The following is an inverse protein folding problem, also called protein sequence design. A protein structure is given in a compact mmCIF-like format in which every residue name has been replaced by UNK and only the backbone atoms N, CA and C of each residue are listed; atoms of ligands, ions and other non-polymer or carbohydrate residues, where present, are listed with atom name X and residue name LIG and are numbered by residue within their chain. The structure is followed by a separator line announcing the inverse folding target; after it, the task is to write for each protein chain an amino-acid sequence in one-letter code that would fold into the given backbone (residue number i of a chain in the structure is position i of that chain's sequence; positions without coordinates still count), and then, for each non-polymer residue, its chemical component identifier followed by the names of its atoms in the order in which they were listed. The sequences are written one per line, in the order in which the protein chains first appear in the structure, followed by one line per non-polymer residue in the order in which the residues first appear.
data_IF_392955555347
#
_entry.id   IF_392955555347
#
_cell.length_a   1.000
_cell.length_b   1.000
_cell.length_c   1.000
_cell.angle_alpha   90.00
_cell.angle_beta   90.00
_cell.angle_gamma   90.00
#
_symmetry.space_group_name_H-M   'P 1'
#
loop_
_entity.id
_entity.type
_entity.pdbx_description
1 polymer ?
#
# COMPACT_ATOMS: atom_id res chain seq x y z
N UNK A 1 14.86 14.71 -8.09
CA UNK A 1 13.70 13.77 -7.91
C UNK A 1 14.37 12.66 -7.29
N UNK A 2 13.88 12.58 -5.91
CA UNK A 2 14.45 11.63 -5.15
C UNK A 2 13.64 10.41 -4.84
N UNK A 3 14.43 9.15 -5.40
CA UNK A 3 13.73 7.66 -5.28
C UNK A 3 13.49 7.60 -3.99
N UNK A 4 11.90 6.73 -3.75
CA UNK A 4 11.80 6.17 -2.75
C UNK A 4 12.00 4.93 -2.89
N UNK A 5 12.44 4.12 -1.83
CA UNK A 5 12.95 3.14 -1.64
C UNK A 5 11.05 2.65 -1.15
N UNK A 6 10.69 0.86 -1.63
CA UNK A 6 9.52 0.47 -1.02
C UNK A 6 10.23 -1.43 -1.28
N UNK A 7 9.21 -1.78 0.12
CA UNK A 7 9.75 -3.25 0.14
C UNK A 7 8.30 -3.60 0.77
N UNK A 8 7.99 -5.08 0.13
CA UNK A 8 7.42 -5.78 0.20
C UNK A 8 7.68 -7.31 0.83
N UNK A 9 6.76 -7.40 1.32
CA UNK A 9 7.04 -9.17 1.91
C UNK A 9 6.16 -9.93 1.26
N UNK A 10 6.43 -10.82 0.84
CA UNK A 10 5.61 -11.89 0.33
C UNK A 10 5.91 -13.61 0.76
N UNK A 11 4.86 -14.68 0.74
CA UNK A 11 5.00 -15.95 1.07
C UNK A 11 6.05 -16.64 0.10
N UNK A 12 7.35 -17.59 1.03
CA UNK A 12 8.22 -17.88 0.12
C UNK A 12 7.88 -19.36 -0.53
N UNK A 13 7.34 -19.28 -1.52
CA UNK A 13 6.90 -20.79 -2.63
C UNK A 13 8.01 -20.87 -3.23
N UNK A 14 9.18 -20.56 -3.20
CA UNK A 14 10.37 -21.06 -3.95
C UNK A 14 10.22 -20.47 -5.58
N UNK A 15 9.45 -19.43 -5.64
CA UNK A 15 9.08 -19.03 -7.36
C UNK A 15 10.15 -17.89 -7.56
N UNK A 16 11.20 -17.70 -6.86
CA UNK A 16 11.92 -16.28 -7.27
C UNK A 16 12.03 -15.84 -8.55
N UNK A 17 12.20 -16.58 -9.49
CA UNK A 17 12.49 -15.77 -10.96
C UNK A 17 10.85 -15.38 -11.20
N UNK A 18 10.05 -15.97 -11.34
CA UNK A 18 8.69 -15.62 -11.65
C UNK A 18 8.63 -13.80 -10.73
N UNK A 19 8.60 -14.33 -9.24
CA UNK A 19 8.85 -12.77 -8.39
C UNK A 19 9.51 -11.86 -8.96
N UNK A 20 10.31 -11.80 -9.26
CA UNK A 20 11.31 -10.94 -9.65
C UNK A 20 11.07 -9.77 -11.18
N UNK A 21 10.67 -11.39 -11.98
CA UNK A 21 10.26 -10.34 -13.13
C UNK A 21 8.97 -9.94 -13.34
N UNK A 22 8.07 -10.36 -12.42
CA UNK A 22 6.68 -10.18 -12.32
C UNK A 22 5.88 -9.22 -10.94
N UNK A 23 6.57 -9.31 -10.35
CA UNK A 23 6.34 -8.38 -8.95
C UNK A 23 6.29 -6.95 -9.44
N UNK A 24 5.44 -6.41 -8.62
CA UNK A 24 4.82 -6.28 -6.99
C UNK A 24 3.61 -7.67 -7.12
N UNK A 25 3.14 -8.15 -5.90
CA UNK A 25 2.09 -8.82 -6.05
C UNK A 25 0.91 -8.34 -4.75
N UNK A 26 -0.04 -9.25 -4.89
CA UNK A 26 -0.65 -8.85 -3.80
C UNK A 26 -0.35 -9.97 -2.28
N UNK A 27 -0.30 -9.04 -1.40
CA UNK A 27 -0.03 -9.61 -0.06
C UNK A 27 -1.29 -10.19 0.55
N UNK A 28 -1.15 -11.28 0.77
CA UNK A 28 -1.83 -11.75 2.00
C UNK A 28 -1.02 -12.56 3.41
N UNK A 29 -1.54 -12.23 4.24
CA UNK A 29 -0.65 -12.79 5.21
C UNK A 29 -1.06 -14.26 6.07
N UNK A 30 -2.51 -14.41 5.14
CA UNK A 30 -3.12 -16.17 5.72
C UNK A 30 -3.83 -16.13 4.35
N UNK A 31 -3.89 -17.66 3.87
CA UNK A 31 -4.90 -18.22 2.82
C UNK A 31 -6.17 -18.28 3.27
N UNK A 32 -7.26 -18.85 2.42
CA UNK A 32 -8.34 -18.43 2.52
C UNK A 32 -9.32 -19.19 3.53
N UNK A 33 -8.41 -20.36 4.13
CA UNK A 33 -8.51 -21.53 4.78
C UNK A 33 -8.10 -20.95 6.23
N UNK A 34 -7.78 -19.53 6.45
CA UNK A 34 -7.40 -18.93 7.98
C UNK A 34 -5.88 -19.39 8.43
N UNK A 35 -5.38 -19.79 8.09
CA UNK A 35 -3.98 -20.79 7.68
C UNK A 35 -2.58 -19.40 7.78
N UNK A 36 -1.95 -19.07 8.93
CA UNK A 36 -1.01 -18.24 8.34
C UNK A 36 -0.04 -18.59 7.60
N UNK A 37 0.48 -17.94 6.54
CA UNK A 37 1.65 -18.62 5.51
C UNK A 37 2.86 -18.66 5.99
N UNK A 38 3.57 -19.47 6.05
CA UNK A 38 4.92 -19.97 6.31
C UNK A 38 6.12 -19.54 5.73
N UNK A 39 7.18 -18.75 6.18
CA UNK A 39 8.25 -18.56 5.41
C UNK A 39 7.81 -17.25 4.80
N UNK A 40 9.28 -16.56 4.60
CA UNK A 40 8.82 -15.24 3.73
C UNK A 40 9.76 -15.12 3.12
N UNK A 41 10.11 -14.28 1.92
CA UNK A 41 10.48 -13.19 1.25
C UNK A 41 10.70 -11.87 1.35
N UNK A 42 11.49 -10.95 1.66
CA UNK A 42 11.51 -9.39 1.59
C UNK A 42 12.03 -8.83 -0.22
N UNK A 43 10.94 -8.27 -0.91
CA UNK A 43 11.52 -7.83 -1.97
C UNK A 43 11.21 -6.10 -2.15
N UNK A 44 12.31 -5.52 -3.26
CA UNK A 44 12.59 -4.15 -2.56
C UNK A 44 12.52 -3.79 -4.08
N UNK A 45 12.00 -2.56 -4.32
CA UNK A 45 12.29 -1.74 -5.38
C UNK A 45 12.14 -0.22 -5.45
N UNK A 46 12.12 0.32 -6.06
CA UNK A 46 12.16 1.85 -6.27
C UNK A 46 11.29 2.69 -7.01
N UNK A 47 10.48 4.04 -6.57
CA UNK A 47 9.76 4.60 -7.60
C UNK A 47 9.95 6.11 -7.15
N UNK A 48 9.34 7.01 -8.01
CA UNK A 48 8.98 8.49 -8.19
C UNK A 48 8.07 8.79 -7.38
N UNK A 49 7.82 9.10 -6.27
CA UNK A 49 7.03 10.00 -4.61
C UNK A 49 6.41 10.92 -5.34
N UNK A 50 7.21 11.89 -6.57
CA UNK A 50 6.42 13.33 -7.15
C UNK A 50 6.43 12.86 -8.24
N UNK A 51 5.70 11.80 -8.68
CA UNK A 51 5.81 11.58 -10.53
C UNK A 51 3.66 11.69 -10.32
N UNK A 52 3.32 12.87 -11.27
CA UNK A 52 2.09 12.80 -11.16
C UNK A 52 0.97 11.94 -11.39
N UNK A 53 1.78 10.53 -12.11
CA UNK A 53 1.21 8.96 -12.05
C UNK A 53 0.67 9.02 -10.82
N UNK A 54 1.26 9.13 -9.95
CA UNK A 54 0.90 8.89 -8.00
C UNK A 54 -0.51 9.13 -7.43
N UNK A 55 -1.89 8.59 -7.56
CA UNK A 55 -2.91 9.25 -6.69
C UNK A 55 -2.54 8.84 -5.11
N UNK A 56 -2.41 10.12 -4.56
CA UNK A 56 -1.72 10.08 -3.11
C UNK A 56 -2.23 10.56 -1.98
N UNK A 57 -3.11 9.51 -1.45
CA UNK A 57 -4.40 10.33 -0.23
C UNK A 57 -3.67 10.40 1.09
N UNK A 58 -2.46 10.54 0.66
CA UNK A 58 -1.31 10.69 1.53
C UNK A 58 -1.00 12.52 2.32
N UNK A 59 -0.13 12.90 0.74
CA UNK A 59 0.76 13.73 0.98
C UNK A 59 0.10 14.77 -0.04
N UNK A 60 -1.40 14.58 -0.73
CA UNK A 60 -1.98 15.50 -1.53
C UNK A 60 -3.66 15.75 -1.10
N UNK A 61 -4.17 16.25 -0.56
CA UNK A 61 -5.29 16.86 0.39
C UNK A 61 -6.18 16.82 -1.36
N UNK A 62 -5.83 17.44 -2.06
CA UNK A 62 -7.01 17.56 -3.42
C UNK A 62 -7.35 15.81 -3.72
N UNK A 63 -6.39 15.14 -3.75
CA UNK A 63 -6.49 13.82 -4.05
C UNK A 63 -7.37 12.70 -2.89
N UNK A 64 -7.11 13.25 -1.91
CA UNK A 64 -8.17 12.58 -0.46
C UNK A 64 -9.16 13.13 -0.44
N UNK A 65 -9.38 14.52 -0.94
CA UNK A 65 -10.41 15.26 -0.95
C UNK A 65 -11.73 14.10 -2.26
N UNK A 66 -11.11 14.20 -3.27
CA UNK A 66 -11.48 13.78 -4.64
C UNK A 66 -12.42 12.37 -4.46
N UNK A 67 -11.07 11.43 -3.66
CA UNK A 67 -11.60 10.42 -3.20
C UNK A 67 -12.96 10.23 -1.91
N UNK A 68 -13.33 10.78 -0.77
CA UNK A 68 -13.72 10.91 -0.33
C UNK A 68 -15.56 11.09 -1.02
N UNK A 69 -15.39 12.32 -1.59
CA UNK A 69 -16.33 12.77 -2.59
C UNK A 69 -17.22 11.53 -3.11
N UNK A 70 -16.12 10.59 -3.80
CA UNK A 70 -16.52 9.44 -4.36
C UNK A 70 -17.45 8.50 -4.00
N UNK A 71 -16.73 8.49 -2.15
CA UNK A 71 -17.51 7.43 -1.15
C UNK A 71 -18.65 7.71 -0.88
N UNK A 72 -18.54 9.42 -1.02
CA UNK A 72 -20.02 9.78 -0.57
C UNK A 72 -21.55 9.67 -1.31
N UNK A 73 -21.24 10.51 -2.76
CA UNK A 73 -21.70 9.54 -3.44
C UNK A 73 -22.07 8.23 -4.30
N UNK A 74 -21.41 7.01 -3.32
CA UNK A 74 -21.62 5.85 -3.65
C UNK A 74 -22.72 5.35 -2.60
N UNK A 75 -22.48 6.22 -1.29
CA UNK A 75 -23.03 5.50 -0.18
C UNK A 75 -24.53 6.46 0.02
N UNK A 76 -24.60 7.67 -0.79
CA UNK A 76 -26.13 8.05 -1.26
C UNK A 76 -26.73 7.60 -1.84
N UNK A 77 -26.08 6.86 -3.48
CA UNK A 77 -26.54 6.29 -4.49
C UNK A 77 -27.11 4.80 -3.77
N UNK A 78 -26.62 4.00 -2.86
CA UNK A 78 -26.70 3.22 -2.55
C UNK A 78 -28.19 2.88 -1.08
N UNK A 79 -27.81 3.94 -0.75
CA UNK A 79 -28.51 4.16 1.17
C UNK A 79 -27.88 3.54 1.97
N UNK A 80 -26.53 3.73 1.78
CA UNK A 80 -25.63 3.06 2.61
C UNK A 80 -24.88 3.92 3.84
N UNK A 81 -23.88 3.41 4.92
CA UNK A 81 -23.47 3.92 5.50
C UNK A 81 -22.36 3.66 5.52
N UNK A 82 -21.53 2.41 4.61
CA UNK A 82 -19.93 2.28 4.74
C UNK A 82 -20.13 1.74 2.86
N UNK A 83 -19.07 1.73 2.68
CA UNK A 83 -18.25 2.00 1.37
C UNK A 83 -17.50 1.66 1.41
N UNK A 84 -16.74 0.03 0.63
CA UNK A 84 -15.61 -0.61 0.60
C UNK A 84 -14.56 0.36 -0.33
N UNK A 85 -13.33 0.63 0.25
CA UNK A 85 -12.19 1.03 -0.28
C UNK A 85 -12.03 0.59 -1.87
N UNK A 86 -11.97 -0.90 -2.03
CA UNK A 86 -12.12 -1.34 -3.37
C UNK A 86 -13.37 -0.88 -4.36
N UNK A 87 -14.18 -0.66 -3.80
CA UNK A 87 -16.09 -0.16 -4.24
C UNK A 87 -15.71 1.35 -5.18
N UNK A 88 -14.78 2.35 -3.86
CA UNK A 88 -14.79 3.33 -4.35
C UNK A 88 -13.58 3.71 -5.45
N UNK A 89 -12.31 3.04 -5.28
CA UNK A 89 -11.44 3.06 -6.35
C UNK A 89 -11.69 2.20 -7.79
N UNK A 90 -12.70 1.14 -8.04
CA UNK A 90 -13.33 0.79 -8.54
C UNK A 90 -14.47 1.83 -9.78
N UNK A 91 -14.99 2.93 -8.99
CA UNK A 91 -15.33 3.68 -9.69
C UNK A 91 -14.86 4.96 -9.95
N UNK A 92 -13.47 5.38 -9.15
CA UNK A 92 -12.58 6.18 -9.93
C UNK A 92 -12.40 5.91 -10.94
N UNK A 93 -11.57 4.45 -11.06
CA UNK A 93 -10.96 4.11 -12.27
C UNK A 93 -12.07 4.50 -13.56
N UNK A 94 -13.04 4.18 -13.64
CA UNK A 94 -13.90 4.69 -14.40
C UNK A 94 -13.99 6.02 -14.69
N UNK A 95 -13.69 6.99 -14.01
CA UNK A 95 -13.30 8.89 -14.21
C UNK A 95 -12.51 8.55 -15.59
N UNK A 96 -13.16 9.90 -16.80
CA UNK A 96 -11.86 9.78 -17.56
C UNK A 96 -10.44 10.30 -17.27
N UNK A 97 -10.63 11.18 -16.15
CA UNK A 97 -9.53 12.37 -15.89
C UNK A 97 -8.69 11.15 -14.70
N UNK A 98 -8.84 9.98 -14.51
CA UNK A 98 -8.38 8.82 -13.58
C UNK A 98 -7.37 8.18 -14.68
N UNK A 99 -6.41 8.74 -15.02
CA UNK A 99 -5.52 7.97 -15.64
C UNK A 99 -3.88 7.76 -14.62
N UNK A 100 -3.98 7.66 -13.36
CA UNK A 100 -2.66 7.39 -12.11
C UNK A 100 -2.74 5.61 -12.73
N UNK A 101 -0.85 5.39 -12.22
CA UNK A 101 -0.29 4.34 -12.64
C UNK A 101 -0.61 3.67 -11.22
N UNK A 102 -0.70 4.26 -9.46
CA UNK A 102 -0.21 3.68 -8.77
C UNK A 102 -1.37 4.64 -7.97
N UNK A 103 -1.88 4.13 -6.53
CA UNK A 103 -2.29 4.79 -5.15
C UNK A 103 -1.46 4.18 -4.06
N UNK A 104 -0.98 5.77 -3.13
CA UNK A 104 -0.25 5.67 -1.92
C UNK A 104 -1.58 5.93 -0.71
N UNK A 105 -1.05 5.00 0.08
CA UNK A 105 -2.84 5.23 0.96
C UNK A 105 -1.44 4.92 2.46
N UNK A 106 -2.65 5.62 3.41
CA UNK A 106 -1.73 5.15 4.78
C UNK A 106 -2.32 4.12 5.54
N UNK A 107 -2.57 2.52 5.66
CA UNK A 107 -3.08 2.05 6.16
C UNK A 107 -3.68 2.47 7.38
N UNK A 108 -4.45 2.04 8.53
CA UNK A 108 -5.22 2.41 8.98
C UNK A 108 -4.37 2.04 10.33
N UNK A 109 -3.49 3.09 11.19
CA UNK A 109 -2.48 2.65 12.54
C UNK A 109 -3.70 2.21 13.74
N UNK A 110 -2.80 0.87 14.03
CA UNK A 110 -3.51 0.34 15.41
C UNK A 110 -2.74 1.47 16.08
N UNK A 111 -1.72 1.66 16.38
CA UNK A 111 -1.37 2.75 17.17
C UNK A 111 -0.92 3.86 15.98
N UNK A 112 -0.93 5.36 16.91
CA UNK A 112 -0.41 6.57 16.45
C UNK A 112 0.85 6.65 17.52
N UNK A 113 2.01 6.21 16.74
CA UNK A 113 3.30 6.78 17.49
C UNK A 113 3.75 8.49 17.75
N UNK A 114 3.49 8.84 18.99
CA UNK A 114 3.57 10.40 18.80
C UNK A 114 4.62 10.65 18.87
N UNK A 115 5.24 12.08 18.26
CA UNK A 115 6.93 12.16 18.69
C UNK A 115 6.91 13.03 19.63
N UNK A 116 8.03 13.15 20.88
CA UNK A 116 7.99 13.97 21.79
C UNK A 116 8.23 15.57 20.95
N UNK A 117 7.91 15.82 20.01
CA UNK A 117 7.86 17.28 19.42
C UNK A 117 6.56 18.10 20.23
N UNK A 118 6.79 19.13 20.43
CA UNK A 118 5.37 19.68 21.37
C UNK A 118 5.70 21.28 20.78
N UNK A 119 4.69 21.75 20.38
CA UNK A 119 4.54 23.13 20.65
C UNK A 119 4.21 24.03 21.77
N UNK A 120 4.61 24.84 21.77
CA UNK A 120 3.97 25.68 23.11
C UNK A 120 2.18 25.80 23.86
N UNK A 121 2.17 24.87 24.46
CA UNK A 121 0.86 25.07 24.80
C UNK A 121 0.07 23.51 24.42
N UNK A 122 1.04 22.50 24.13
CA UNK A 122 0.38 21.08 23.61
C UNK A 122 -0.31 21.04 22.68
N UNK A 123 -0.68 21.94 22.06
CA UNK A 123 -2.01 22.13 20.82
C UNK A 123 -1.69 21.37 19.64
N UNK A 124 -0.52 21.01 19.04
CA UNK A 124 -0.36 19.92 18.05
C UNK A 124 0.56 19.05 18.50
N UNK A 125 -0.28 17.90 17.64
CA UNK A 125 0.49 16.51 17.65
C UNK A 125 0.78 15.69 16.56
N UNK A 126 2.50 16.04 16.52
CA UNK A 126 2.91 15.68 15.17
C UNK A 126 3.12 13.58 15.57
N UNK A 127 2.53 12.83 14.66
CA UNK A 127 2.90 11.88 14.54
C UNK A 127 3.69 10.98 13.28
N UNK A 128 4.30 10.00 14.20
CA UNK A 128 5.22 9.01 13.30
C UNK A 128 4.42 8.22 12.21
N UNK A 129 4.61 8.67 10.81
CA UNK A 129 4.04 7.58 10.08
C UNK A 129 4.74 6.35 9.71
N UNK A 130 4.91 5.53 10.70
CA UNK A 130 5.40 3.82 10.13
C UNK A 130 4.99 3.17 9.05
N UNK A 131 3.99 3.01 8.41
CA UNK A 131 3.98 2.26 7.34
C UNK A 131 2.77 3.14 6.41
N UNK A 132 3.41 3.07 5.17
CA UNK A 132 2.28 3.48 3.90
C UNK A 132 2.19 2.47 3.44
N UNK A 133 0.91 2.52 2.57
CA UNK A 133 0.90 1.20 1.49
C UNK A 133 0.93 1.69 -0.13
N UNK A 134 1.91 1.43 -1.00
CA UNK A 134 1.62 1.55 -2.07
C UNK A 134 0.99 0.83 -3.18
N UNK A 135 0.20 0.84 -3.61
CA UNK A 135 -0.40 -0.78 -4.59
C UNK A 135 -0.24 0.16 -6.24
N UNK A 136 0.52 -0.83 -6.83
CA UNK A 136 0.66 -0.10 -8.54
C UNK A 136 -0.32 -1.16 -9.32
N UNK A 137 -0.82 -0.06 -10.40
CA UNK A 137 -1.76 -0.97 -11.67
C UNK A 137 -0.79 -0.92 -12.79
N UNK A 138 0.28 0.07 -12.78
CA UNK A 138 1.35 0.14 -14.14
C UNK A 138 2.16 -0.01 -13.32
N UNK A 139 3.42 -1.00 -13.82
CA UNK A 139 4.63 -1.01 -13.12
C UNK A 139 5.69 -0.42 -13.75
N UNK A 140 5.26 0.05 -14.83
CA UNK A 140 6.18 1.62 -15.36
C UNK A 140 6.27 2.80 -14.71
N UNK A 141 6.00 2.79 -13.46
CA UNK A 141 5.97 3.82 -12.21
C UNK A 141 7.44 3.05 -11.63
N UNK A 142 7.77 2.13 -11.53
CA UNK A 142 8.82 1.30 -11.13
C UNK A 142 10.09 1.84 -11.51
N UNK A 143 11.18 2.68 -11.37
CA UNK A 143 12.70 2.75 -11.60
C UNK A 143 13.62 1.69 -11.88
N UNK A 144 13.09 0.73 -10.54
CA UNK A 144 14.26 -0.35 -10.60
C UNK A 144 13.18 -1.86 -10.87
N UNK A 145 13.81 -2.66 -11.62
CA UNK A 145 13.47 -3.99 -11.10
C UNK A 145 13.34 -4.30 -10.11
N UNK A 146 11.90 -5.52 -9.79
CA UNK A 146 11.64 -5.47 -8.42
C UNK A 146 12.17 -7.19 -8.11
N UNK A 147 13.18 -6.84 -6.78
CA UNK A 147 14.37 -7.98 -6.59
C UNK A 147 14.33 -8.02 -5.29
N UNK A 148 14.33 -9.72 -4.93
CA UNK A 148 14.44 -10.17 -3.77
C UNK A 148 15.64 -9.89 -2.92
N UNK A 149 15.45 -9.39 -1.49
CA UNK A 149 16.57 -8.98 -1.25
C UNK A 149 16.73 -9.89 0.41
N UNK A 150 15.94 -10.47 1.19
CA UNK A 150 15.81 -11.33 2.29
C UNK A 150 15.10 -12.38 1.68
N UNK A 151 15.22 -13.25 2.28
CA UNK A 151 15.00 -14.98 2.32
C UNK A 151 14.72 -15.59 3.64
N UNK A 152 13.29 -16.14 4.13
CA UNK A 152 13.16 -16.79 5.17
C UNK A 152 12.46 -18.15 4.96
N UNK A 153 13.36 -18.85 4.84
CA UNK A 153 12.78 -20.63 4.61
C UNK A 153 12.26 -20.93 5.43
N UNK A 154 10.71 -21.38 6.03
CA UNK A 154 10.20 -22.48 6.99
C UNK A 154 10.28 -23.72 6.65
N UNK A 155 11.10 -24.41 7.25
CA UNK A 155 11.68 -25.95 7.51
C UNK A 155 10.52 -26.54 8.30
N UNK A 156 9.69 -27.62 7.13
CA UNK A 156 8.54 -28.29 7.76
C UNK A 156 8.87 -29.09 8.82
N UNK A 157 9.77 -29.47 8.68
CA UNK A 157 10.33 -30.37 9.79
C UNK A 157 10.80 -30.06 11.22
N UNK A 158 10.36 -29.01 11.72
CA UNK A 158 10.69 -28.76 13.18
C UNK A 158 9.49 -28.83 14.16
N UNK A 159 9.67 -30.38 14.86
CA UNK A 159 8.47 -31.32 15.54
C UNK A 159 9.18 -30.51 16.82
N UNK A 160 7.93 -29.97 17.29
CA UNK A 160 8.52 -29.89 18.71
C UNK A 160 8.18 -30.84 19.39
#
# INVERSE_FOLDING_TARGET
MRDTDIYQTLEDRQNYGEVEEHGPYFCYARYDNGIPKRGYIICHTTYDQHSPLLYDLVGDMKHFDEFVECAELIKEKFDTKRVSFSTVLTYMKKLPEFDYKAIRVWPHPYTIEKTNIKFPGDKLVLSKTDKIQICFFDKTLLKNPYKIVEKKTFVANQTI
#
